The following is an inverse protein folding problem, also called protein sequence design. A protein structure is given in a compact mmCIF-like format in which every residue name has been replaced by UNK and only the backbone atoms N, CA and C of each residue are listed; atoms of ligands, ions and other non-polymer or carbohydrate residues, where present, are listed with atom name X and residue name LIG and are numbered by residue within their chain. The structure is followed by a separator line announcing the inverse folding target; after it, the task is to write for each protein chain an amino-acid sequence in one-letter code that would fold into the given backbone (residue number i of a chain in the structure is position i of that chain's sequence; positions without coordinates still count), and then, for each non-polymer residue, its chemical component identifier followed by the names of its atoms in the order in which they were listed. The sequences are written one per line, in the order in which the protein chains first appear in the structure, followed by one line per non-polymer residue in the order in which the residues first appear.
data_IF_511754574457
#
_entry.id   IF_511754574457
#
_cell.length_a   1.000
_cell.length_b   1.000
_cell.length_c   1.000
_cell.angle_alpha   90.00
_cell.angle_beta   90.00
_cell.angle_gamma   90.00
#
_symmetry.space_group_name_H-M   'P 1'
#
loop_
_entity.id
_entity.type
_entity.pdbx_description
1 polymer ?
#
# COMPACT_ATOMS: atom_id res chain seq x y z
N UNK A 1 14.29 0.32 -0.73
CA UNK A 1 14.55 0.79 0.83
C UNK A 1 15.30 -0.52 2.10
N UNK A 2 16.37 0.35 2.22
CA UNK A 2 17.25 -0.73 2.75
C UNK A 2 17.44 -0.37 4.28
N UNK A 3 16.40 -0.78 4.83
CA UNK A 3 16.82 -0.61 6.39
C UNK A 3 16.24 -1.75 6.60
N UNK A 4 17.03 -1.79 8.17
CA UNK A 4 17.27 -3.47 8.48
C UNK A 4 16.02 -4.71 8.18
N UNK A 5 14.89 -4.09 8.80
CA UNK A 5 13.67 -4.98 8.48
C UNK A 5 13.51 -5.71 6.84
N UNK A 6 14.10 -5.29 6.36
CA UNK A 6 14.20 -5.90 4.57
C UNK A 6 15.59 -6.33 4.14
N UNK A 7 16.45 -5.73 4.86
CA UNK A 7 17.99 -6.18 4.39
C UNK A 7 18.37 -7.58 5.49
N UNK A 8 17.86 -7.70 6.65
CA UNK A 8 18.54 -9.03 7.62
C UNK A 8 18.49 -10.13 6.55
N UNK A 9 19.58 -11.26 7.31
CA UNK A 9 19.72 -12.14 6.87
C UNK A 9 18.53 -13.13 6.79
N UNK A 10 17.84 -13.49 7.71
CA UNK A 10 16.51 -14.18 8.05
C UNK A 10 15.36 -14.00 6.69
N UNK A 11 15.15 -11.99 6.40
CA UNK A 11 14.24 -11.73 5.56
C UNK A 11 15.16 -12.42 4.13
N UNK A 12 16.63 -12.35 3.74
CA UNK A 12 16.97 -12.75 2.52
C UNK A 12 16.92 -14.29 2.40
N UNK A 13 17.20 -14.99 3.44
CA UNK A 13 16.88 -16.15 3.29
C UNK A 13 15.32 -16.85 3.03
N UNK A 14 14.71 -16.09 3.71
CA UNK A 14 13.01 -16.11 3.49
C UNK A 14 12.90 -16.21 2.61
N UNK A 15 13.14 -14.98 1.79
CA UNK A 15 13.13 -14.98 0.12
C UNK A 15 13.27 -15.82 -0.84
N UNK A 16 14.71 -16.32 -0.75
CA UNK A 16 15.08 -17.07 -1.44
C UNK A 16 14.68 -18.11 -1.14
N UNK A 17 14.00 -18.70 -0.11
CA UNK A 17 13.49 -20.22 0.07
C UNK A 17 12.52 -20.15 -1.02
N UNK A 18 11.61 -18.62 -1.27
CA UNK A 18 10.41 -18.72 -1.98
C UNK A 18 10.55 -18.21 -3.25
N UNK A 19 11.98 -18.32 -3.99
CA UNK A 19 12.69 -17.83 -5.03
C UNK A 19 12.34 -16.94 -5.48
N UNK A 20 12.07 -15.75 -4.78
CA UNK A 20 12.08 -13.97 -4.97
C UNK A 20 13.60 -13.56 -4.63
N UNK A 21 13.66 -12.54 -5.87
CA UNK A 21 14.62 -12.12 -6.02
C UNK A 21 14.59 -10.49 -5.20
N UNK A 22 15.32 -10.74 -4.59
CA UNK A 22 15.46 -8.85 -3.89
C UNK A 22 16.47 -8.13 -4.58
N UNK A 23 15.73 -6.88 -5.07
CA UNK A 23 16.91 -5.85 -5.25
C UNK A 23 16.69 -4.93 -4.59
N UNK A 24 18.42 -4.52 -4.02
CA UNK A 24 18.72 -3.07 -2.74
C UNK A 24 19.02 -2.10 -3.50
N UNK A 25 18.69 -0.93 -3.47
CA UNK A 25 18.56 0.26 -4.43
C UNK A 25 19.26 1.01 -3.37
N UNK A 26 20.42 1.53 -4.31
CA UNK A 26 21.30 2.36 -3.44
C UNK A 26 20.55 4.07 -2.96
N UNK A 27 21.25 4.25 -1.41
CA UNK A 27 20.57 5.38 -0.30
C UNK A 27 20.22 6.59 -2.04
N UNK A 28 21.47 6.62 -3.25
CA UNK A 28 21.27 8.08 -4.01
C UNK A 28 19.73 7.72 -4.55
N UNK A 29 19.77 6.24 -5.23
CA UNK A 29 18.57 6.09 -6.12
C UNK A 29 17.21 5.91 -5.72
N UNK A 30 16.80 6.85 -4.58
CA UNK A 30 15.68 6.64 -3.87
C UNK A 30 13.99 6.87 -4.35
N UNK A 31 13.95 7.45 -5.69
CA UNK A 31 13.07 7.48 -6.75
C UNK A 31 12.50 5.98 -7.30
N UNK A 32 13.04 5.06 -7.13
CA UNK A 32 12.41 3.58 -7.13
C UNK A 32 11.39 2.80 -5.95
N UNK A 33 12.03 3.60 -4.46
CA UNK A 33 10.85 3.50 -3.89
C UNK A 33 9.00 4.77 -4.11
N UNK A 34 9.46 5.43 -5.14
CA UNK A 34 8.54 6.65 -4.91
C UNK A 34 7.25 6.09 -5.13
N UNK A 35 6.71 5.21 -5.76
CA UNK A 35 5.45 4.79 -5.51
C UNK A 35 4.88 4.70 -4.60
N UNK A 36 5.64 3.38 -3.71
CA UNK A 36 5.40 2.86 -2.45
C UNK A 36 5.22 4.10 -1.40
N UNK A 37 6.01 5.25 -1.71
CA UNK A 37 6.01 6.22 -0.88
C UNK A 37 4.55 7.12 -1.32
N UNK A 38 4.24 7.28 -2.50
CA UNK A 38 2.93 7.68 -2.46
C UNK A 38 1.67 7.09 -2.22
N UNK A 39 1.90 5.93 -2.31
CA UNK A 39 0.81 5.07 -1.86
C UNK A 39 0.61 5.26 -0.33
N UNK A 40 1.53 4.73 0.26
CA UNK A 40 1.89 5.03 2.01
C UNK A 40 1.21 6.54 2.25
N UNK A 41 1.89 7.54 1.81
CA UNK A 41 1.18 8.96 1.56
C UNK A 41 -0.20 9.18 1.18
N UNK A 42 -0.85 8.36 0.84
CA UNK A 42 -2.57 8.72 0.93
C UNK A 42 -2.95 7.59 1.79
N UNK A 43 -2.83 6.70 2.28
CA UNK A 43 -3.19 5.65 3.33
C UNK A 43 -3.02 6.24 3.98
N UNK A 44 -1.82 6.64 4.94
CA UNK A 44 -1.76 7.66 6.36
C UNK A 44 -2.53 8.92 6.23
N UNK A 45 -2.77 9.68 5.09
CA UNK A 45 -3.78 10.32 5.30
C UNK A 45 -4.87 10.17 5.82
N UNK A 46 -5.54 9.33 5.06
CA UNK A 46 -7.51 8.48 5.31
C UNK A 46 -7.30 8.23 6.43
N UNK A 47 -5.87 8.02 6.77
CA UNK A 47 -5.93 6.96 8.62
C UNK A 47 -5.91 8.45 9.41
N UNK A 48 -5.16 9.48 9.01
CA UNK A 48 -5.29 10.51 10.18
C UNK A 48 -6.76 10.83 9.94
N UNK A 49 -7.39 11.22 8.92
CA UNK A 49 -8.70 11.56 8.80
C UNK A 49 -9.85 10.76 9.49
N UNK A 50 -9.49 9.68 9.87
CA UNK A 50 -10.58 8.70 10.44
C UNK A 50 -10.21 8.17 12.00
N UNK A 51 -8.98 8.55 12.41
CA UNK A 51 -8.24 8.85 13.36
C UNK A 51 -9.04 10.00 14.31
N UNK A 52 -8.82 10.74 13.68
CA UNK A 52 -9.57 12.29 14.73
C UNK A 52 -11.12 12.08 14.58
N UNK A 53 -12.18 10.81 14.12
CA UNK A 53 -13.39 10.72 14.12
C UNK A 53 -13.41 9.33 15.20
N UNK A 54 -12.11 8.68 15.52
CA UNK A 54 -12.19 7.15 15.92
C UNK A 54 -11.88 7.28 16.92
N UNK A 55 -11.36 7.88 17.94
CA UNK A 55 -10.81 7.90 19.02
C UNK A 55 -9.68 7.01 18.80
N UNK A 56 -8.66 6.80 18.25
CA UNK A 56 -7.34 6.45 17.58
C UNK A 56 -7.34 4.83 17.48
N UNK A 57 -8.52 4.24 16.82
CA UNK A 57 -8.71 2.84 16.50
C UNK A 57 -8.28 2.60 14.92
N UNK A 58 -6.99 2.91 15.03
CA UNK A 58 -6.52 2.88 13.74
C UNK A 58 -6.55 1.34 12.68
N UNK A 59 -6.40 0.01 13.85
CA UNK A 59 -6.54 -1.02 12.72
C UNK A 59 -7.44 -1.51 12.95
N UNK A 60 -8.89 -0.85 13.13
CA UNK A 60 -10.13 -1.34 12.74
C UNK A 60 -10.30 -0.47 11.71
N UNK A 61 -10.17 1.08 11.08
CA UNK A 61 -9.94 1.48 10.48
C UNK A 61 -9.34 1.09 9.18
N UNK A 62 -8.05 0.70 9.29
CA UNK A 62 -6.90 0.49 8.05
C UNK A 62 -7.82 -0.69 7.11
N UNK A 63 -8.77 -1.43 7.41
CA UNK A 63 -9.51 -2.46 6.03
C UNK A 63 -10.19 -1.06 5.38
N UNK A 64 -10.98 -0.05 6.07
CA UNK A 64 -12.03 0.69 5.12
C UNK A 64 -10.96 1.39 4.39
N UNK A 65 -9.80 2.28 4.56
CA UNK A 65 -9.17 3.52 4.23
C UNK A 65 -8.49 2.61 3.24
N UNK A 66 -7.77 1.43 3.22
CA UNK A 66 -7.39 0.79 2.15
C UNK A 66 -8.30 0.23 1.08
N UNK A 67 -9.21 -0.16 1.27
CA UNK A 67 -10.43 -0.62 0.61
C UNK A 67 -10.70 0.40 -0.63
N UNK A 68 -11.14 2.24 -0.05
CA UNK A 68 -11.57 3.47 -0.76
C UNK A 68 -10.33 3.51 -1.77
N UNK A 69 -8.73 3.30 -1.25
CA UNK A 69 -7.82 3.87 -1.93
C UNK A 69 -8.00 2.43 -2.92
N UNK A 70 -8.32 1.22 -3.01
CA UNK A 70 -8.33 0.26 -3.79
C UNK A 70 -9.27 0.50 -4.86
N UNK A 71 -10.10 1.27 -4.54
CA UNK A 71 -11.50 1.48 -5.47
C UNK A 71 -11.74 2.57 -6.00
N UNK A 72 -10.51 3.80 -5.49
CA UNK A 72 -10.49 5.11 -6.13
C UNK A 72 -9.68 5.51 -7.30
N UNK A 73 -10.21 6.10 -8.25
CA UNK A 73 -9.52 6.27 -9.53
C UNK A 73 -8.48 7.29 -8.83
N UNK A 74 -7.43 6.62 -9.98
CA UNK A 74 -5.86 7.56 -9.50
C UNK A 74 -5.54 8.54 -10.81
N UNK A 75 -5.85 9.65 -10.76
CA UNK A 75 -5.82 10.39 -11.37
C UNK A 75 -4.71 10.45 -12.52
N UNK A 76 -2.98 9.90 -12.04
CA UNK A 76 -2.35 9.78 -12.64
C UNK A 76 -2.13 8.57 -13.43
N UNK A 77 -3.33 7.97 -13.32
CA UNK A 77 -3.24 6.17 -14.42
C UNK A 77 -4.79 6.32 -14.88
N UNK A 78 -6.17 7.18 -14.79
CA UNK A 78 -7.10 7.02 -15.31
C UNK A 78 -8.03 5.77 -14.58
N UNK A 79 -7.44 4.88 -13.68
CA UNK A 79 -8.02 3.92 -13.32
C UNK A 79 -7.81 3.42 -11.85
N UNK A 80 -8.46 2.74 -11.28
CA UNK A 80 -8.04 2.02 -9.97
C UNK A 80 -7.37 1.08 -9.45
N UNK A 81 -6.32 0.79 -8.56
CA UNK A 81 -5.82 -0.31 -8.07
C UNK A 81 -6.21 -1.45 -8.27
N UNK A 82 -7.47 -1.84 -8.27
CA UNK A 82 -8.43 -2.87 -7.74
C UNK A 82 -8.16 -3.31 -9.32
N UNK A 83 -8.39 -2.73 -10.10
CA UNK A 83 -8.89 -2.53 -11.91
C UNK A 83 -7.27 -2.86 -12.56
N UNK A 84 -6.61 -2.56 -12.24
CA UNK A 84 -5.23 -2.93 -12.57
C UNK A 84 -4.67 -4.43 -11.65
N UNK A 85 -5.20 -4.64 -10.94
CA UNK A 85 -4.62 -5.76 -10.62
C UNK A 85 -5.58 -7.27 -10.85
N UNK A 86 -6.85 -7.20 -10.98
CA UNK A 86 -7.44 -7.65 -11.42
C UNK A 86 -8.58 -7.77 -12.85
N UNK A 87 -8.09 -6.89 -13.78
CA UNK A 87 -8.88 -6.40 -15.01
C UNK A 87 -10.39 -5.73 -14.97
N UNK A 88 -11.21 -6.08 -13.50
CA UNK A 88 -12.27 -5.88 -13.56
C UNK A 88 -12.63 -4.72 -12.31
N UNK A 89 -13.75 -3.81 -13.05
CA UNK A 89 -14.42 -2.72 -11.49
C UNK A 89 -14.60 -3.56 -10.12
N UNK A 90 -14.25 -3.11 -9.45
CA UNK A 90 -14.74 -3.22 -7.89
C UNK A 90 -16.07 -3.19 -7.67
N UNK A 91 -17.31 -4.23 -7.34
CA UNK A 91 -18.13 -4.63 -7.17
C UNK A 91 -18.45 -3.80 -5.50
N UNK A 92 -18.74 -2.67 -5.33
CA UNK A 92 -19.13 -2.12 -3.95
C UNK A 92 -20.85 -2.57 -3.28
N UNK A 93 -20.86 -3.58 -2.34
CA UNK A 93 -22.31 -3.97 -1.92
C UNK A 93 -23.31 -2.96 -1.45
N UNK A 94 -24.19 -2.44 -1.71
CA UNK A 94 -25.68 -1.30 -1.18
C UNK A 94 -25.20 -1.04 0.24
N UNK A 95 -24.73 -2.29 0.96
CA UNK A 95 -25.62 -1.94 2.33
C UNK A 95 -24.45 -1.25 2.88
N UNK A 96 -23.06 -0.68 2.17
CA UNK A 96 -22.23 -0.21 2.97
C UNK A 96 -21.83 1.48 2.28
N UNK A 97 -23.41 2.01 1.53
CA UNK A 97 -23.39 3.46 0.82
C UNK A 97 -24.39 4.33 2.12
#
# INVERSE_FOLDING_TARGET
DNGIQFASNPVQDFCRGLGIHMVFISMEHRQANGQVKAANKVILKGLKRKLDDAKALWVEELPQVLWSYHTTTHFSTHETPFYMVYGMNAIIPIEKI
#
